data_IF_934764599281
#
_entry.id   IF_934764599281
#
_cell.length_a   1.000
_cell.length_b   1.000
_cell.length_c   1.000
_cell.angle_alpha   90.00
_cell.angle_beta   90.00
_cell.angle_gamma   90.00
#
_symmetry.space_group_name_H-M   'P 1'
#
loop_
_entity.id
_entity.type
_entity.pdbx_description
1 polymer ?
#
# COMPACT_ATOMS: atom_id res chain seq x y z
N UNK A 1 20.82 -17.06 -7.37
CA UNK A 1 21.37 -15.41 -8.56
C UNK A 1 20.13 -15.73 -8.82
N UNK A 2 19.45 -14.61 -8.18
CA UNK A 2 17.68 -14.07 -8.45
C UNK A 2 18.59 -12.84 -9.42
N UNK A 3 17.83 -12.93 -10.48
CA UNK A 3 18.37 -11.11 -11.22
C UNK A 3 16.90 -10.38 -10.53
N UNK A 4 16.93 -9.50 -10.04
CA UNK A 4 16.16 -8.47 -9.51
C UNK A 4 15.79 -7.49 -10.10
N UNK A 5 15.23 -6.79 -10.79
CA UNK A 5 14.34 -5.54 -11.69
C UNK A 5 15.36 -4.29 -10.72
N UNK A 6 15.79 -3.43 -11.50
CA UNK A 6 16.80 -2.37 -11.44
C UNK A 6 15.13 -1.28 -10.39
N UNK A 7 15.77 -0.88 -9.85
CA UNK A 7 14.74 0.42 -9.40
C UNK A 7 14.52 1.61 -10.23
N UNK A 8 13.55 1.65 -10.86
CA UNK A 8 12.62 2.65 -11.42
C UNK A 8 12.64 3.25 -10.11
N UNK A 9 13.25 4.60 -10.33
CA UNK A 9 12.67 5.60 -9.29
C UNK A 9 11.87 6.62 -10.63
N UNK A 10 10.93 6.50 -9.99
CA UNK A 10 9.34 6.89 -10.52
C UNK A 10 9.34 8.44 -10.28
N UNK A 11 9.48 9.47 -10.94
CA UNK A 11 9.00 10.32 -10.54
C UNK A 11 7.68 10.67 -11.43
N UNK A 12 7.08 11.19 -11.13
CA UNK A 12 5.50 11.56 -11.31
C UNK A 12 5.46 12.21 -12.80
N UNK A 13 4.27 11.56 -13.36
CA UNK A 13 3.69 12.75 -14.69
C UNK A 13 2.93 13.40 -13.81
N UNK A 14 3.29 15.24 -14.28
CA UNK A 14 2.89 15.87 -14.03
C UNK A 14 2.10 15.85 -15.78
N UNK A 15 1.28 15.65 -15.42
CA UNK A 15 -0.29 15.72 -16.91
C UNK A 15 -0.17 16.99 -17.31
N UNK A 16 1.16 17.41 -18.13
CA UNK A 16 1.01 18.31 -18.30
C UNK A 16 0.81 18.50 -20.58
N UNK A 17 -0.45 18.83 -20.46
CA UNK A 17 -1.28 18.97 -21.79
C UNK A 17 -1.19 17.61 -22.96
N UNK A 18 -2.11 16.65 -22.22
CA UNK A 18 -2.93 16.45 -23.20
C UNK A 18 -3.86 16.72 -23.68
N UNK A 19 -4.21 18.40 -23.63
CA UNK A 19 -5.95 18.62 -24.33
C UNK A 19 -5.69 20.09 -25.21
N UNK A 20 -4.30 20.19 -25.33
CA UNK A 20 -3.72 20.64 -26.32
C UNK A 20 -4.01 20.79 -28.09
N UNK A 21 -4.47 19.06 -28.17
CA UNK A 21 -4.14 18.63 -29.28
C UNK A 21 -5.81 18.29 -30.36
N UNK A 22 -6.98 19.09 -29.33
CA UNK A 22 -8.13 18.83 -29.75
C UNK A 22 -8.54 20.20 -29.94
N UNK A 23 -8.10 21.28 -30.02
CA UNK A 23 -8.75 22.51 -30.41
C UNK A 23 -10.30 22.57 -29.85
N UNK A 24 -10.67 22.41 -28.74
CA UNK A 24 -11.57 22.99 -28.15
C UNK A 24 -11.31 24.46 -26.77
N UNK A 25 -11.09 25.13 -26.69
CA UNK A 25 -11.38 26.43 -25.68
C UNK A 25 -12.30 26.36 -24.52
N UNK A 26 -12.00 25.94 -22.67
CA UNK A 26 -12.86 25.88 -22.38
C UNK A 26 -12.09 27.22 -21.20
N UNK A 27 -13.08 28.32 -21.26
CA UNK A 27 -12.72 29.09 -19.98
C UNK A 27 -13.06 28.57 -18.86
N UNK A 28 -11.74 28.60 -17.83
CA UNK A 28 -11.96 27.96 -16.14
C UNK A 28 -12.42 28.95 -15.74
N UNK A 29 -13.01 29.15 -14.82
CA UNK A 29 -13.74 30.59 -13.67
C UNK A 29 -12.93 30.47 -12.57
N UNK A 30 -11.85 31.74 -12.61
CA UNK A 30 -11.04 31.78 -10.84
C UNK A 30 -11.95 32.06 -10.41
N UNK A 31 -11.59 31.66 -9.15
CA UNK A 31 -12.64 32.06 -7.70
C UNK A 31 -11.03 32.91 -7.17
N UNK A 32 -11.84 33.55 -6.52
CA UNK A 32 -11.10 34.58 -5.65
C UNK A 32 -10.59 33.96 -4.40
N UNK A 33 -9.25 34.06 -4.43
CA UNK A 33 -8.47 33.87 -2.77
C UNK A 33 -9.09 34.46 -1.94
N UNK A 34 -9.44 33.61 -0.73
CA UNK A 34 -9.84 34.17 0.75
C UNK A 34 -8.63 34.80 1.51
N UNK A 35 -8.71 36.28 1.72
CA UNK A 35 -7.94 37.09 2.67
C UNK A 35 -9.01 36.82 4.05
N UNK A 36 -8.02 36.33 5.09
CA UNK A 36 -8.48 36.26 6.43
C UNK A 36 -8.65 38.13 7.23
N UNK A 37 -9.64 38.59 7.24
CA UNK A 37 -9.45 39.63 7.93
C UNK A 37 -10.44 39.66 9.22
N UNK A 38 -10.28 39.98 10.01
CA UNK A 38 -10.53 40.06 11.71
C UNK A 38 -11.90 40.58 12.06
N UNK A 39 -13.27 40.61 12.90
CA UNK A 39 -13.90 41.23 13.14
C UNK A 39 -15.34 40.91 13.22
N UNK A 40 -15.14 40.78 14.89
CA UNK A 40 -17.01 40.90 15.30
C UNK A 40 -18.10 39.98 15.00
N UNK A 41 -18.90 39.58 15.59
CA UNK A 41 -20.37 39.83 16.03
C UNK A 41 -21.68 39.16 15.15
N UNK A 42 -22.52 38.35 16.56
CA UNK A 42 -23.83 38.02 16.12
C UNK A 42 -24.12 37.27 15.36
N UNK A 43 -25.06 35.97 16.10
CA UNK A 43 -26.33 35.05 15.75
C UNK A 43 -26.95 35.48 14.46
N UNK A 44 -27.59 34.03 13.47
CA UNK A 44 -28.48 34.14 12.98
C UNK A 44 -28.91 32.64 12.57
N UNK A 45 -29.59 31.65 13.35
CA UNK A 45 -30.03 30.38 12.67
C UNK A 45 -30.73 30.46 11.00
N UNK A 46 -29.72 29.31 10.64
CA UNK A 46 -31.24 29.16 9.29
C UNK A 46 -31.19 27.32 9.01
N UNK A 47 -32.27 27.15 9.10
CA UNK A 47 -33.26 25.69 8.79
C UNK A 47 -32.73 25.17 7.77
N UNK A 48 -32.83 23.41 7.90
CA UNK A 48 -33.60 22.74 6.62
C UNK A 48 -33.41 23.36 5.55
N UNK A 49 -32.91 22.33 4.14
CA UNK A 49 -33.69 22.02 3.25
C UNK A 49 -34.14 21.13 2.53
N UNK A 50 -34.65 20.31 2.71
CA UNK A 50 -35.61 18.90 1.89
C UNK A 50 -35.34 18.98 0.69
N UNK A 51 -35.42 18.12 -0.24
CA UNK A 51 -35.33 18.10 -1.77
C UNK A 51 -36.11 16.42 -1.97
N UNK A 52 -37.58 17.12 -2.56
CA UNK A 52 -38.48 15.82 -2.99
C UNK A 52 -37.92 15.34 -4.97
N UNK A 53 -37.91 14.38 -4.87
CA UNK A 53 -38.16 13.93 -6.21
C UNK A 53 -39.40 12.97 -6.63
N UNK A 54 -39.95 12.72 -7.18
CA UNK A 54 -41.49 12.23 -7.66
C UNK A 54 -41.09 11.51 -8.09
N UNK A 55 -42.30 10.25 -8.44
CA UNK A 55 -42.47 9.12 -8.75
C UNK A 55 -42.83 8.67 -10.20
N UNK A 56 -42.60 8.42 -11.34
CA UNK A 56 -43.93 7.34 -12.21
C UNK A 56 -44.04 5.93 -12.14
N UNK A 57 -45.27 5.63 -12.23
CA UNK A 57 -45.38 4.41 -12.16
C UNK A 57 -45.28 3.76 -13.92
N UNK A 58 -45.52 2.44 -13.77
CA UNK A 58 -46.08 1.74 -15.20
C UNK A 58 -46.79 0.27 -14.20
N UNK A 59 -47.97 -0.06 -15.02
CA UNK A 59 -49.06 -1.17 -14.53
C UNK A 59 -48.60 -2.59 -14.95
N UNK A 60 -49.20 -3.38 -13.82
CA UNK A 60 -50.10 -3.80 -13.88
C UNK A 60 -50.71 -5.00 -14.07
N UNK A 61 -50.69 -6.34 -13.79
CA UNK A 61 -51.65 -7.95 -14.17
C UNK A 61 -52.28 -8.21 -12.36
N UNK A 62 -53.36 -7.95 -12.34
CA UNK A 62 -54.02 -8.83 -11.71
C UNK A 62 -55.01 -10.16 -12.13
N UNK A 63 -54.95 -11.56 -11.49
CA UNK A 63 -55.83 -12.57 -11.76
C UNK A 63 -56.44 -13.14 -10.64
N UNK A 64 -57.47 -12.83 -10.47
CA UNK A 64 -58.28 -13.19 -9.14
C UNK A 64 -58.66 -14.43 -9.33
N UNK A 65 -58.81 -15.27 -8.44
CA UNK A 65 -59.45 -16.44 -8.40
C UNK A 65 -60.91 -16.25 -7.69
N UNK A 66 -62.36 -17.13 -7.32
CA UNK A 66 -63.08 -16.88 -6.86
C UNK A 66 -62.98 -18.33 -5.77
N UNK A 67 -63.75 -17.64 -5.15
CA UNK A 67 -63.87 -18.80 -3.60
C UNK A 67 -65.50 -19.59 -4.28
N UNK A 68 -65.32 -20.81 -4.04
CA UNK A 68 -66.48 -21.34 -4.19
C UNK A 68 -65.91 -22.68 -2.90
N UNK A 69 -67.48 -22.88 -2.08
CA UNK A 69 -67.29 -23.71 -1.02
C UNK A 69 -68.11 -24.78 -1.20
N UNK A 70 -67.71 -26.19 -0.56
CA UNK A 70 -68.83 -27.49 -0.63
C UNK A 70 -67.77 -28.26 0.63
N UNK A 71 -68.59 -28.43 1.36
CA UNK A 71 -68.55 -29.54 2.90
C UNK A 71 -68.77 -30.71 2.55
N UNK A 72 -68.04 -31.59 3.23
CA UNK A 72 -68.23 -32.51 4.63
C UNK A 72 -67.24 -32.68 5.18
N UNK A 73 -67.72 -34.03 6.51
CA UNK A 73 -67.14 -34.21 7.66
C UNK A 73 -66.35 -35.24 7.84
N UNK A 74 -65.30 -35.69 8.37
CA UNK A 74 -65.02 -36.82 9.06
C UNK A 74 -63.90 -36.42 9.94
N UNK A 75 -63.85 -36.98 10.96
CA UNK A 75 -63.01 -36.47 12.85
C UNK A 75 -61.52 -36.49 12.34
N UNK A 76 -60.68 -36.04 13.59
CA UNK A 76 -59.36 -36.15 12.95
C UNK A 76 -58.99 -37.60 13.61
N UNK A 77 -57.82 -38.05 13.24
CA UNK A 77 -56.44 -39.19 14.18
C UNK A 77 -55.81 -38.73 14.48
N UNK A 78 -55.43 -38.17 15.61
CA UNK A 78 -54.01 -37.60 16.20
C UNK A 78 -52.77 -38.63 15.57
N UNK A 79 -52.28 -38.44 14.14
CA UNK A 79 -50.87 -38.97 14.13
C UNK A 79 -50.00 -38.25 15.09
N UNK A 80 -49.32 -38.25 16.13
CA UNK A 80 -48.07 -37.41 16.66
C UNK A 80 -47.02 -37.85 15.57
N UNK A 81 -46.86 -37.00 14.50
CA UNK A 81 -45.44 -37.04 13.80
C UNK A 81 -44.85 -36.40 14.45
N UNK A 82 -43.58 -37.21 14.84
CA UNK A 82 -42.59 -36.75 15.87
C UNK A 82 -41.57 -36.18 14.67
N UNK A 83 -41.60 -35.07 14.59
CA UNK A 83 -40.52 -34.09 13.47
C UNK A 83 -39.12 -34.06 13.72
N UNK A 84 -38.70 -35.24 13.62
CA UNK A 84 -36.99 -35.41 13.75
C UNK A 84 -36.45 -34.02 13.04
N UNK A 85 -36.23 -33.38 13.91
CA UNK A 85 -35.43 -31.98 13.12
C UNK A 85 -34.21 -32.53 13.17
N UNK A 86 -34.02 -33.33 11.22
CA UNK A 86 -32.63 -33.28 11.15
C UNK A 86 -31.48 -32.10 11.47
N UNK A 87 -30.90 -32.29 12.25
CA UNK A 87 -30.21 -30.86 11.98
C UNK A 87 -29.17 -30.91 10.43
N UNK A 88 -29.11 -31.00 9.31
CA UNK A 88 -28.54 -31.22 8.31
C UNK A 88 -27.08 -30.35 8.86
N UNK A 89 -26.31 -31.30 8.82
CA UNK A 89 -25.06 -30.54 9.17
C UNK A 89 -24.50 -29.77 7.82
N UNK A 90 -24.21 -28.78 8.64
CA UNK A 90 -24.07 -27.77 7.05
C UNK A 90 -22.70 -27.76 7.28
N UNK A 91 -22.12 -27.99 5.64
CA UNK A 91 -20.66 -28.21 5.59
C UNK A 91 -20.35 -26.98 5.36
N UNK A 92 -19.49 -26.65 6.71
CA UNK A 92 -18.82 -25.06 6.51
C UNK A 92 -17.57 -25.07 6.21
N UNK A 93 -17.01 -24.11 5.69
CA UNK A 93 -15.59 -24.06 5.60
C UNK A 93 -14.43 -23.77 6.64
N UNK A 94 -14.00 -24.77 6.87
CA UNK A 94 -12.57 -24.50 8.32
C UNK A 94 -12.34 -23.30 8.33
N UNK A 95 -12.43 -22.84 9.20
CA UNK A 95 -11.89 -20.99 9.64
C UNK A 95 -11.54 -20.96 11.03
N UNK A 96 -10.84 -19.65 11.12
CA UNK A 96 -10.14 -19.37 12.33
C UNK A 96 -10.63 -17.72 12.21
N UNK A 97 -11.16 -17.93 13.37
CA UNK A 97 -11.45 -16.10 14.04
C UNK A 97 -10.18 -15.30 14.41
N UNK A 98 -9.97 -14.20 14.06
CA UNK A 98 -9.79 -13.30 13.97
C UNK A 98 -9.68 -12.25 15.11
N UNK A 99 -8.91 -11.41 15.17
CA UNK A 99 -8.70 -10.70 16.82
C UNK A 99 -9.71 -9.40 17.12
N UNK A 100 -10.72 -9.73 15.71
CA UNK A 100 -11.46 -7.97 15.21
C UNK A 100 -13.30 -8.77 15.00
N UNK A 101 -13.40 -9.86 15.02
CA UNK A 101 -14.76 -10.34 15.17
C UNK A 101 -14.67 -11.15 13.60
N UNK A 102 -13.67 -11.28 12.87
CA UNK A 102 -13.87 -11.74 11.86
C UNK A 102 -13.28 -13.06 11.84
N UNK A 103 -13.16 -13.54 10.11
CA UNK A 103 -12.72 -15.15 10.30
C UNK A 103 -11.74 -15.45 8.84
N UNK A 104 -10.40 -16.10 8.81
CA UNK A 104 -9.30 -16.19 8.15
C UNK A 104 -10.15 -18.04 7.64
N UNK A 105 -10.19 -18.33 6.49
CA UNK A 105 -9.87 -19.62 5.50
C UNK A 105 -8.65 -19.89 4.80
N UNK A 106 -8.01 -20.80 5.07
CA UNK A 106 -7.30 -21.30 4.06
C UNK A 106 -7.06 -22.58 3.52
N UNK A 107 -7.70 -22.60 2.43
CA UNK A 107 -7.60 -23.88 1.39
C UNK A 107 -6.41 -24.56 0.94
N UNK A 108 -6.43 -25.84 1.77
CA UNK A 108 -5.92 -27.08 1.73
C UNK A 108 -5.85 -27.76 0.63
N UNK A 109 -7.41 -28.06 0.65
CA UNK A 109 -7.63 -29.44 -0.44
C UNK A 109 -8.54 -28.65 -1.73
N UNK A 110 -7.96 -29.68 -2.92
CA UNK A 110 -8.60 -29.46 -3.87
C UNK A 110 -10.13 -30.15 -3.64
N UNK A 111 -10.84 -28.44 -4.77
CA UNK A 111 -11.91 -28.60 -4.77
C UNK A 111 -12.74 -28.44 -5.96
N UNK A 112 -13.92 -28.81 -6.10
CA UNK A 112 -15.02 -28.18 -7.29
C UNK A 112 -15.11 -27.24 -6.89
N UNK A 113 -15.06 -26.15 -8.08
CA UNK A 113 -15.70 -24.47 -7.82
C UNK A 113 -16.86 -24.34 -7.42
N UNK A 114 -17.91 -25.62 -8.26
CA UNK A 114 -19.57 -25.47 -7.85
C UNK A 114 -19.94 -26.06 -6.13
N UNK A 115 -18.89 -26.96 -6.08
CA UNK A 115 -19.21 -27.31 -4.97
C UNK A 115 -18.58 -26.20 -3.76
N UNK A 116 -17.63 -25.49 -3.85
CA UNK A 116 -16.60 -24.39 -3.36
C UNK A 116 -17.83 -23.65 -3.04
N UNK A 117 -18.46 -22.62 -4.38
CA UNK A 117 -19.34 -21.52 -3.95
C UNK A 117 -20.69 -22.00 -3.17
N UNK A 118 -21.20 -23.53 -3.79
CA UNK A 118 -21.88 -24.19 -2.52
C UNK A 118 -21.92 -23.54 -0.88
N UNK A 119 -20.40 -24.11 -0.80
CA UNK A 119 -20.74 -24.35 0.57
C UNK A 119 -20.23 -23.53 1.59
N UNK A 120 -19.10 -22.04 0.17
CA UNK A 120 -19.02 -20.90 0.79
C UNK A 120 -20.14 -20.15 1.14
N UNK A 121 -20.92 -20.47 0.20
CA UNK A 121 -22.26 -19.01 0.39
C UNK A 121 -23.25 -19.42 1.59
N UNK A 122 -23.14 -21.29 2.14
CA UNK A 122 -23.59 -21.60 3.65
C UNK A 122 -22.73 -21.22 4.61
N UNK A 123 -21.61 -21.17 4.27
CA UNK A 123 -20.52 -20.15 5.24
C UNK A 123 -20.55 -18.80 5.74
N UNK A 124 -20.88 -18.21 5.00
CA UNK A 124 -21.63 -16.70 5.15
C UNK A 124 -22.42 -16.45 5.56
N UNK A 125 -23.70 -17.51 5.49
CA UNK A 125 -24.95 -17.43 6.19
C UNK A 125 -24.88 -17.60 7.50
N UNK A 126 -23.82 -18.68 8.25
CA UNK A 126 -23.70 -18.95 9.39
C UNK A 126 -22.82 -17.78 9.83
N UNK A 127 -21.81 -17.64 9.19
CA UNK A 127 -20.92 -16.38 9.90
C UNK A 127 -21.76 -14.81 10.35
N UNK A 128 -22.48 -14.70 9.49
CA UNK A 128 -23.34 -13.44 9.56
C UNK A 128 -24.72 -14.03 9.99
N UNK A 129 -25.19 -15.02 11.04
CA UNK A 129 -25.82 -15.02 11.87
C UNK A 129 -24.79 -15.36 13.42
N UNK A 130 -23.57 -15.55 13.31
CA UNK A 130 -22.66 -15.57 14.45
C UNK A 130 -22.03 -14.16 14.63
N UNK A 131 -22.47 -13.27 13.85
CA UNK A 131 -22.00 -11.83 14.09
C UNK A 131 -20.72 -11.25 13.58
N UNK A 132 -20.28 -12.35 12.89
CA UNK A 132 -18.98 -12.33 12.33
C UNK A 132 -18.79 -11.08 11.08
N UNK A 133 -17.55 -10.54 10.75
CA UNK A 133 -17.32 -9.17 10.30
C UNK A 133 -17.05 -9.65 8.41
N UNK A 134 -15.71 -9.59 9.06
CA UNK A 134 -14.60 -9.66 7.78
C UNK A 134 -14.57 -11.00 7.34
N UNK A 135 -14.37 -11.50 6.15
CA UNK A 135 -13.85 -12.51 5.59
C UNK A 135 -12.64 -12.77 4.79
N UNK A 136 -11.53 -13.34 5.39
CA UNK A 136 -10.70 -13.50 4.53
C UNK A 136 -10.38 -15.06 3.97
N UNK A 137 -10.46 -15.09 2.76
CA UNK A 137 -9.92 -16.35 2.24
C UNK A 137 -8.62 -16.52 1.22
N UNK A 138 -7.22 -17.05 1.90
CA UNK A 138 -6.19 -17.72 1.51
C UNK A 138 -6.07 -18.62 0.76
N UNK A 139 -5.94 -18.55 -0.76
CA UNK A 139 -5.81 -19.34 -1.97
C UNK A 139 -4.55 -19.42 -2.52
N UNK A 140 -3.85 -20.42 -1.66
CA UNK A 140 -2.88 -20.97 -2.49
C UNK A 140 -2.65 -21.01 -4.05
N UNK A 141 -1.65 -20.89 -5.01
CA UNK A 141 -1.98 -21.12 -6.09
C UNK A 141 -2.35 -22.54 -6.72
N UNK A 142 -1.89 -23.48 -6.06
CA UNK A 142 -2.72 -24.82 -6.88
C UNK A 142 -4.00 -24.73 -6.71
N UNK A 143 -4.76 -23.79 -6.39
CA UNK A 143 -6.58 -24.22 -5.57
C UNK A 143 -6.50 -22.62 -6.68
N UNK A 144 -6.01 -21.85 -7.70
CA UNK A 144 -6.74 -20.72 -8.97
C UNK A 144 -8.02 -21.21 -9.16
N UNK A 145 -9.12 -22.10 -9.80
CA UNK A 145 -9.63 -22.52 -10.13
C UNK A 145 -11.02 -22.32 -9.22
N UNK A 146 -10.57 -22.02 -8.04
CA UNK A 146 -11.62 -21.52 -6.96
C UNK A 146 -11.75 -19.87 -7.23
N UNK A 147 -10.61 -19.03 -7.66
CA UNK A 147 -11.10 -17.81 -7.19
C UNK A 147 -12.16 -17.12 -8.04
N UNK A 148 -12.55 -17.87 -9.42
CA UNK A 148 -14.02 -16.91 -9.79
C UNK A 148 -15.20 -17.51 -9.29
N UNK A 149 -15.54 -18.33 -8.58
CA UNK A 149 -16.47 -18.73 -7.69
C UNK A 149 -16.32 -17.56 -6.50
N UNK A 150 -15.44 -17.37 -5.98
CA UNK A 150 -15.34 -16.70 -4.93
C UNK A 150 -15.56 -15.60 -5.36
N UNK A 151 -15.20 -14.81 -6.08
CA UNK A 151 -15.43 -13.29 -6.86
C UNK A 151 -16.90 -13.37 -7.26
N UNK A 152 -17.60 -14.53 -7.83
CA UNK A 152 -18.90 -14.82 -8.07
C UNK A 152 -20.09 -14.58 -6.56
N UNK A 153 -19.24 -15.21 -5.44
CA UNK A 153 -19.66 -14.35 -4.60
C UNK A 153 -19.59 -13.34 -3.64
N UNK A 154 -18.60 -12.39 -4.06
CA UNK A 154 -18.60 -10.87 -4.03
C UNK A 154 -17.24 -10.46 -2.99
N UNK A 155 -16.77 -11.55 -3.34
CA UNK A 155 -15.22 -11.07 -2.15
C UNK A 155 -14.22 -10.31 -3.65
N UNK A 156 -13.50 -9.86 -3.16
CA UNK A 156 -12.68 -8.83 -3.90
C UNK A 156 -11.31 -9.10 -3.92
N UNK A 157 -10.38 -9.04 -4.15
CA UNK A 157 -8.74 -9.35 -4.07
C UNK A 157 -8.12 -8.45 -3.35
N UNK A 158 -7.43 -8.74 -2.15
CA UNK A 158 -6.94 -7.75 -1.19
C UNK A 158 -5.07 -7.59 -1.69
N UNK A 159 -4.73 -8.52 -1.63
CA UNK A 159 -3.27 -8.79 -2.03
C UNK A 159 -2.99 -10.23 -2.49
N UNK A 160 -1.53 -10.42 -3.15
CA UNK A 160 -1.07 -11.51 -3.49
C UNK A 160 0.34 -11.62 -3.13
N UNK A 161 0.71 -12.70 -2.64
CA UNK A 161 2.43 -12.88 -3.02
C UNK A 161 2.44 -14.32 -3.96
N UNK A 162 3.26 -14.72 -3.80
CA UNK A 162 4.26 -15.67 -5.54
C UNK A 162 3.49 -16.73 -5.93
N UNK A 163 2.99 -17.32 -4.51
CA UNK A 163 2.27 -18.48 -3.81
C UNK A 163 0.66 -18.98 -3.16
N UNK A 164 0.21 -17.60 -3.48
CA UNK A 164 -1.16 -17.34 -2.75
C UNK A 164 -1.92 -15.75 -3.44
N UNK A 165 -2.88 -16.14 -3.29
CA UNK A 165 -4.13 -14.70 -3.52
C UNK A 165 -4.91 -14.80 -2.29
N UNK A 166 -4.82 -13.52 -1.72
CA UNK A 166 -6.01 -13.38 -0.66
C UNK A 166 -7.39 -12.80 -0.68
N UNK A 167 -8.11 -13.08 -0.79
CA UNK A 167 -9.50 -12.69 -0.83
C UNK A 167 -10.35 -11.92 0.03
N UNK A 168 -11.23 -10.86 0.06
CA UNK A 168 -11.48 -10.98 1.43
C UNK A 168 -13.12 -10.01 0.93
N UNK A 169 -13.76 -10.29 1.79
CA UNK A 169 -15.55 -9.78 1.86
C UNK A 169 -15.84 -9.32 3.46
N UNK A 170 -16.94 -8.34 3.02
CA UNK A 170 -17.66 -7.87 3.99
C UNK A 170 -18.75 -8.20 4.63
N UNK A 171 -19.26 -9.11 5.16
CA UNK A 171 -20.95 -9.64 5.68
C UNK A 171 -21.95 -8.41 5.73
N UNK A 172 -21.16 -7.34 7.26
CA UNK A 172 -22.68 -6.21 7.09
C UNK A 172 -22.89 -5.38 6.49
N UNK A 173 -23.80 -5.08 6.32
CA UNK A 173 -24.42 -3.66 5.44
C UNK A 173 -23.27 -2.56 5.55
N UNK A 174 -22.91 -1.99 4.51
CA UNK A 174 -22.13 -0.46 4.16
C UNK A 174 -20.53 -0.95 4.07
N UNK A 175 -19.92 0.55 4.58
CA UNK A 175 -18.85 0.66 4.16
C UNK A 175 -17.56 -0.13 5.00
N UNK A 176 -17.01 -1.25 4.41
CA UNK A 176 -16.24 -2.20 5.06
C UNK A 176 -14.51 -1.31 5.93
N UNK A 177 -14.71 -1.82 7.04
CA UNK A 177 -13.62 -1.25 7.83
C UNK A 177 -12.29 -2.28 7.63
N UNK A 178 -12.05 -3.21 6.84
CA UNK A 178 -11.28 -4.12 6.73
C UNK A 178 -9.77 -3.11 6.16
N UNK A 179 -8.78 -3.42 6.73
CA UNK A 179 -7.29 -2.49 6.16
C UNK A 179 -7.45 -2.89 4.66
N UNK A 180 -6.75 -1.64 4.23
CA UNK A 180 -6.27 -1.76 2.66
C UNK A 180 -4.95 -2.48 3.01
N UNK A 181 -4.72 -3.18 1.53
CA UNK A 181 -3.47 -3.50 1.00
C UNK A 181 -2.03 -2.57 1.25
N UNK A 182 -0.60 -2.65 1.55
CA UNK A 182 0.57 -2.41 1.48
C UNK A 182 -0.12 -0.89 0.20
N UNK A 183 0.70 -0.10 0.58
CA UNK A 183 -0.04 1.29 -0.43
C UNK A 183 1.27 1.80 -0.36
N UNK A 184 2.27 1.67 0.36
CA UNK A 184 3.51 2.03 -0.02
C UNK A 184 4.65 1.50 -0.44
N UNK A 185 5.40 1.88 -1.58
CA UNK A 185 6.80 1.24 -1.69
C UNK A 185 7.85 2.22 -0.48
N UNK A 186 8.80 1.56 -0.23
CA UNK A 186 10.21 2.22 0.81
C UNK A 186 11.55 1.95 -0.42
N UNK A 187 11.59 3.09 -0.83
CA UNK A 187 13.31 3.15 -1.43
C UNK A 187 14.18 4.04 -0.03
N UNK A 188 15.60 3.93 -0.42
CA UNK A 188 16.88 4.09 0.24
C UNK A 188 17.62 4.88 -0.98
N UNK A 189 18.13 6.27 -0.33
CA UNK A 189 18.98 6.31 -0.58
C UNK A 189 20.16 6.58 -0.13
N UNK A 190 21.75 6.53 -0.51
CA UNK A 190 23.14 6.74 0.41
C UNK A 190 24.29 7.44 0.00
N UNK A 191 23.67 8.58 1.08
CA UNK A 191 25.00 10.03 1.19
C UNK A 191 26.42 9.20 1.74
N UNK A 192 27.57 8.55 0.85
CA UNK A 192 28.81 7.95 1.17
C UNK A 192 29.19 9.24 1.44
N UNK A 193 30.08 10.08 2.03
CA UNK A 193 31.32 11.00 1.77
C UNK A 193 32.58 10.54 2.49
N UNK A 194 33.53 10.12 1.93
CA UNK A 194 34.81 10.04 2.15
C UNK A 194 35.45 11.50 2.92
N UNK A 195 36.62 11.38 3.34
CA UNK A 195 37.48 12.32 4.51
C UNK A 195 37.73 13.68 3.28
N UNK A 196 38.20 13.00 1.61
CA UNK A 196 38.94 14.24 1.02
C UNK A 196 37.50 14.93 0.69
N UNK A 197 35.96 14.98 0.90
CA UNK A 197 35.25 15.70 0.40
C UNK A 197 34.77 15.11 -0.94
N UNK A 198 34.37 13.57 -0.92
CA UNK A 198 34.26 13.16 -2.19
C UNK A 198 33.29 12.11 -1.69
N UNK A 199 31.96 12.28 -3.01
CA UNK A 199 30.99 11.30 -2.47
C UNK A 199 31.23 9.95 -3.67
N UNK A 200 30.87 8.96 -3.11
CA UNK A 200 29.85 7.66 -3.60
C UNK A 200 28.94 8.01 -4.81
N UNK A 201 29.22 7.94 -5.95
CA UNK A 201 28.14 7.79 -6.94
C UNK A 201 28.20 7.22 -8.03
N UNK A 202 26.73 6.40 -8.53
CA UNK A 202 26.60 5.59 -9.61
C UNK A 202 26.15 6.18 -10.76
N UNK A 203 26.27 5.66 -11.93
CA UNK A 203 25.40 5.70 -12.83
C UNK A 203 24.44 4.18 -13.37
N UNK A 204 23.74 4.36 -13.52
CA UNK A 204 22.65 3.27 -13.79
C UNK A 204 22.67 2.88 -15.82
N UNK A 205 23.57 1.21 -15.65
CA UNK A 205 23.27 1.42 -16.83
C UNK A 205 21.62 0.43 -17.33
N UNK A 206 20.59 0.62 -16.76
CA UNK A 206 19.48 0.45 -17.04
C UNK A 206 18.82 1.39 -16.54
N UNK A 207 17.06 1.31 -16.99
CA UNK A 207 16.28 2.30 -16.58
C UNK A 207 16.22 3.60 -17.13
N UNK A 208 15.53 4.58 -16.76
CA UNK A 208 15.61 5.77 -17.08
C UNK A 208 16.75 6.52 -17.44
N UNK A 209 17.18 6.92 -16.47
CA UNK A 209 19.29 7.44 -16.22
C UNK A 209 20.11 6.73 -17.36
N UNK A 210 19.72 5.22 -18.09
CA UNK A 210 20.59 4.56 -18.90
C UNK A 210 21.18 5.07 -19.93
N UNK A 211 22.51 5.68 -20.14
CA UNK A 211 22.99 6.92 -20.71
C UNK A 211 22.98 8.26 -20.59
N UNK A 212 22.10 8.56 -20.15
CA UNK A 212 22.20 10.15 -19.68
C UNK A 212 23.84 10.57 -18.90
N UNK A 213 24.31 10.11 -18.92
CA UNK A 213 25.42 10.09 -18.02
C UNK A 213 25.32 11.13 -16.19
N UNK A 214 24.27 10.47 -16.18
CA UNK A 214 23.80 11.49 -15.01
C UNK A 214 23.95 10.59 -13.43
N UNK A 215 24.96 11.25 -13.05
CA UNK A 215 25.54 10.51 -11.35
C UNK A 215 24.43 10.72 -10.60
N UNK A 216 23.96 9.36 -9.79
CA UNK A 216 23.38 9.76 -8.42
C UNK A 216 23.78 9.05 -7.35
N UNK A 217 23.56 9.01 -6.01
CA UNK A 217 23.72 8.62 -5.13
C UNK A 217 23.36 7.31 -5.13
N UNK A 218 24.24 6.02 -4.48
CA UNK A 218 23.52 4.68 -4.57
C UNK A 218 22.27 4.47 -3.99
N UNK A 219 21.63 3.55 -4.84
CA UNK A 219 19.73 3.88 -4.17
C UNK A 219 18.82 2.46 -4.41
N UNK A 220 18.25 1.94 -3.88
CA UNK A 220 17.32 0.98 -4.05
C UNK A 220 16.15 0.96 -3.19
N UNK A 221 15.56 -0.46 -3.04
CA UNK A 221 14.40 -0.59 -2.30
C UNK A 221 14.81 -1.89 -0.79
N UNK A 222 13.48 -1.24 -0.23
CA UNK A 222 13.67 -1.78 0.88
C UNK A 222 12.94 -2.82 1.11
N UNK A 223 13.54 -4.67 1.25
CA UNK A 223 12.82 -6.16 1.09
C UNK A 223 11.52 -5.82 2.08
N UNK A 224 10.74 -6.81 2.17
CA UNK A 224 9.76 -7.21 2.97
C UNK A 224 10.35 -8.15 3.99
N UNK A 225 10.27 -7.69 5.50
CA UNK A 225 10.80 -7.72 6.59
C UNK A 225 12.35 -7.17 6.77
N UNK A 226 12.77 -6.63 5.80
CA UNK A 226 14.61 -5.46 5.74
C UNK A 226 14.05 -4.20 6.81
N UNK A 227 14.76 -3.96 7.59
CA UNK A 227 15.21 -2.94 8.36
C UNK A 227 15.63 -1.72 7.22
N UNK A 228 15.24 -0.55 7.48
CA UNK A 228 15.73 0.37 6.50
C UNK A 228 17.15 0.81 6.59
N UNK A 229 18.35 0.33 7.29
CA UNK A 229 19.89 0.97 7.94
C UNK A 229 20.36 -0.48 7.14
N UNK A 230 19.53 -1.94 6.94
CA UNK A 230 20.25 -2.73 6.49
C UNK A 230 20.50 -2.97 5.17
N UNK A 231 18.80 -2.17 4.39
CA UNK A 231 19.06 -2.31 3.38
C UNK A 231 20.07 -1.19 2.72
N UNK A 232 19.69 0.10 3.61
CA UNK A 232 20.75 0.83 2.39
C UNK A 232 22.18 0.18 2.17
N UNK A 233 22.69 -0.42 3.63
CA UNK A 233 24.30 -1.24 3.44
C UNK A 233 24.33 -1.96 2.58
N UNK A 234 23.37 -2.75 2.56
CA UNK A 234 23.52 -3.90 1.61
C UNK A 234 23.51 -3.13 -0.34
N UNK A 235 22.57 -2.38 -0.57
CA UNK A 235 22.42 -1.82 -1.66
C UNK A 235 23.73 -1.12 -1.69
N UNK A 236 24.45 -0.23 -1.12
CA UNK A 236 25.93 0.71 -1.44
C UNK A 236 26.47 -1.09 -1.63
N UNK A 237 26.41 -2.16 -1.12
CA UNK A 237 27.52 -2.91 -1.17
C UNK A 237 27.28 -3.89 -2.78
N UNK A 238 26.16 -3.83 -2.78
CA UNK A 238 25.59 -4.90 -4.46
C UNK A 238 26.15 -3.73 -4.96
N UNK A 239 25.83 -2.22 -5.46
CA UNK A 239 25.89 -1.76 -6.32
C UNK A 239 27.31 -1.41 -6.98
N UNK A 240 28.53 -1.04 -5.70
CA UNK A 240 29.77 -0.75 -5.46
C UNK A 240 30.81 -1.53 -4.67
N UNK A 241 30.39 -2.82 -4.06
CA UNK A 241 31.17 -3.45 -3.38
C UNK A 241 31.77 -2.95 -1.85
N UNK A 242 31.21 -1.59 -1.63
CA UNK A 242 31.69 -0.75 -0.54
C UNK A 242 31.17 -0.97 0.43
N UNK A 243 32.22 -1.17 2.03
CA UNK A 243 31.42 -1.75 2.89
C UNK A 243 31.17 -0.03 3.89
N UNK A 244 29.82 0.03 4.20
CA UNK A 244 29.39 1.28 5.21
C UNK A 244 29.23 0.79 6.45
N UNK A 245 28.60 1.50 7.12
CA UNK A 245 28.52 1.68 7.95
C UNK A 245 26.91 2.90 8.45
N UNK A 246 25.69 2.64 8.63
CA UNK A 246 24.71 3.40 8.63
C UNK A 246 24.98 4.57 9.89
N UNK A 247 24.62 5.42 9.53
CA UNK A 247 24.67 6.97 10.84
C UNK A 247 23.21 7.16 10.56
N UNK A 248 22.40 7.58 10.20
CA UNK A 248 21.33 8.43 10.32
C UNK A 248 20.30 8.29 9.11
N UNK A 249 19.10 8.86 9.50
CA UNK A 249 18.11 9.51 8.17
C UNK A 249 18.71 10.44 8.06
N UNK A 250 18.73 11.37 7.23
CA UNK A 250 18.66 12.47 6.77
C UNK A 250 17.59 13.54 6.72
N UNK A 251 16.98 12.92 5.82
CA UNK A 251 15.37 13.04 5.25
C UNK A 251 14.64 11.71 4.67
N UNK A 252 13.08 12.09 4.58
CA UNK A 252 12.79 11.41 3.63
C UNK A 252 11.61 12.06 2.80
N UNK A 253 11.38 11.51 1.56
CA UNK A 253 10.11 12.06 0.96
C UNK A 253 9.05 11.01 0.44
N UNK A 254 7.52 11.60 0.07
CA UNK A 254 6.75 10.84 -0.24
C UNK A 254 6.55 11.46 -2.04
N UNK A 255 6.31 10.31 -2.47
CA UNK A 255 5.54 10.62 -3.72
C UNK A 255 4.55 9.79 -4.27
N UNK A 256 3.45 10.28 -5.33
CA UNK A 256 2.18 8.86 -5.48
C UNK A 256 2.69 8.79 -6.57
N UNK A 257 1.66 7.32 -6.96
CA UNK A 257 1.57 6.87 -8.36
C UNK A 257 2.97 7.12 -9.17
N UNK A 258 3.93 6.28 -8.38
CA UNK A 258 5.14 6.33 -9.27
C UNK A 258 5.26 4.52 -9.57
N UNK A 259 4.73 3.82 -8.65
CA UNK A 259 4.63 2.25 -8.81
C UNK A 259 3.25 2.08 -9.26
N UNK A 260 3.13 0.93 -10.60
CA UNK A 260 1.56 0.70 -10.27
C UNK A 260 0.80 1.10 -9.50
N UNK A 261 0.29 2.40 -9.70
CA UNK A 261 -0.63 3.43 -8.92
C UNK A 261 -0.12 3.60 -7.17
N UNK A 262 0.93 2.89 -6.63
CA UNK A 262 1.44 2.76 -5.60
C UNK A 262 1.97 4.22 -5.33
N UNK A 263 2.26 4.74 -3.95
CA UNK A 263 3.00 5.45 -3.63
C UNK A 263 3.94 5.27 -3.36
N UNK A 264 5.33 5.97 -3.28
CA UNK A 264 6.60 5.62 -2.23
C UNK A 264 7.11 6.47 -1.17
N UNK A 265 7.98 6.20 -0.70
CA UNK A 265 8.54 7.09 0.53
C UNK A 265 9.96 6.66 -0.19
N UNK A 266 10.64 7.31 0.10
CA UNK A 266 12.34 7.54 0.17
C UNK A 266 12.82 8.40 0.96
N UNK A 267 14.10 7.42 1.61
CA UNK A 267 14.48 8.01 2.42
C UNK A 267 16.17 8.07 2.36
N UNK A 268 17.09 9.23 2.23
CA UNK A 268 18.01 9.30 2.35
C UNK A 268 19.03 9.18 3.45
N UNK A 269 20.09 8.68 3.46
CA UNK A 269 20.59 8.14 4.39
C UNK A 269 21.64 8.56 4.80
N UNK A 270 22.54 9.15 5.73
CA UNK A 270 23.86 9.47 6.12
C UNK A 270 24.99 7.58 6.31
N UNK A 271 26.14 7.77 5.41
CA UNK A 271 26.46 6.22 5.62
C UNK A 271 27.97 6.84 5.59
N UNK A 272 28.87 5.97 7.03
CA UNK A 272 30.28 6.20 7.13
C UNK A 272 30.76 5.05 5.99
N UNK A 273 31.97 5.01 4.82
CA UNK A 273 32.96 4.17 4.42
C UNK A 273 33.46 3.69 5.12
N UNK A 274 33.53 2.60 4.90
CA UNK A 274 34.77 1.25 5.87
C UNK A 274 35.89 0.73 4.71
N UNK A 275 35.57 0.83 3.93
CA UNK A 275 36.46 0.66 2.30
C UNK A 275 36.43 1.41 1.70
N UNK A 276 37.29 1.55 0.45
CA UNK A 276 37.54 2.64 -0.51
C UNK A 276 37.55 1.89 -1.95
N UNK A 277 37.89 0.77 -2.10
CA UNK A 277 38.12 0.33 -3.29
C UNK A 277 36.40 -0.24 -3.66
N UNK A 278 36.52 0.33 -5.01
CA UNK A 278 35.47 0.56 -6.06
C UNK A 278 35.01 -1.01 -7.00
N UNK A 279 34.35 -1.77 -6.90
CA UNK A 279 33.51 -2.91 -7.82
C UNK A 279 32.49 -2.62 -8.45
N UNK A 280 32.08 -2.21 -9.62
CA UNK A 280 30.82 -1.51 -10.13
C UNK A 280 30.01 -3.14 -9.60
N UNK A 281 28.97 -2.97 -9.63
CA UNK A 281 27.81 -4.23 -10.28
C UNK A 281 27.53 -4.09 -12.18
N UNK A 282 28.44 -5.25 -12.63
CA UNK A 282 27.98 -5.20 -14.11
C UNK A 282 26.76 -5.04 -14.45
N UNK A 283 25.49 -5.70 -13.92
CA UNK A 283 24.33 -6.21 -14.53
C UNK A 283 23.53 -4.76 -14.44
N UNK A 284 23.47 -4.01 -13.42
CA UNK A 284 23.37 -2.57 -13.29
C UNK A 284 23.57 -1.29 -13.70
N UNK A 285 25.30 -1.22 -13.42
CA UNK A 285 25.62 -0.36 -13.00
C UNK A 285 26.42 0.11 -14.42
N UNK A 286 26.77 1.48 -14.66
CA UNK A 286 27.46 1.65 -15.99
C UNK A 286 28.79 2.08 -15.63
N UNK A 287 29.14 2.95 -14.32
CA UNK A 287 30.19 3.45 -13.73
C UNK A 287 29.74 3.47 -12.09
N UNK A 288 30.65 3.67 -11.56
CA UNK A 288 30.70 4.13 -10.38
C UNK A 288 32.32 4.97 -9.57
N UNK A 289 32.14 5.48 -8.34
CA UNK A 289 33.56 6.53 -8.89
C UNK A 289 33.14 7.46 -7.32
N UNK A 290 34.30 7.70 -6.56
CA UNK A 290 34.25 8.71 -5.54
C UNK A 290 34.39 10.33 -6.68
N UNK A 291 33.39 11.11 -6.45
CA UNK A 291 33.20 12.41 -7.25
C UNK A 291 33.59 13.26 -6.22
N UNK A 292 33.96 14.49 -6.54
CA UNK A 292 33.94 15.79 -5.32
C UNK A 292 32.91 16.09 -5.08
N UNK A 293 32.27 16.67 -4.35
CA UNK A 293 30.75 16.28 -3.78
C UNK A 293 30.69 17.93 -4.42
N UNK A 294 30.95 19.13 -4.89
CA UNK A 294 30.78 20.62 -5.75
C UNK A 294 30.98 19.99 -6.52
N UNK A 295 31.38 18.84 -7.29
CA UNK A 295 31.22 18.21 -9.17
C UNK A 295 29.89 17.78 -8.95
N UNK A 296 29.79 16.86 -8.04
CA UNK A 296 28.32 16.52 -7.96
C UNK A 296 27.50 17.03 -7.73
N UNK A 297 27.39 18.56 -6.66
CA UNK A 297 26.57 19.10 -6.92
C UNK A 297 26.01 20.03 -8.02
N UNK A 298 27.24 20.58 -9.07
CA UNK A 298 27.04 21.27 -9.88
C UNK A 298 26.45 20.78 -11.03
N UNK A 299 26.47 19.62 -10.96
CA UNK A 299 25.65 18.54 -12.23
C UNK A 299 24.26 19.35 -12.49
N UNK A 300 24.56 19.74 -14.16
CA UNK A 300 23.01 20.37 -14.66
C UNK A 300 21.36 19.62 -14.28
N UNK A 301 21.40 18.49 -14.25
CA UNK A 301 20.39 17.30 -13.73
C UNK A 301 20.33 17.41 -12.19
N UNK A 302 21.61 17.87 -11.54
CA UNK A 302 20.97 18.31 -9.54
C UNK A 302 20.49 19.29 -9.58
N UNK A 303 20.90 20.36 -10.26
CA UNK A 303 20.62 21.45 -10.33
C UNK A 303 19.42 22.30 -10.95
N UNK A 304 18.81 21.55 -11.86
CA UNK A 304 17.41 21.40 -12.20
C UNK A 304 16.18 20.89 -11.74
N UNK A 305 16.78 19.40 -10.72
CA UNK A 305 15.87 18.96 -10.02
C UNK A 305 15.65 19.21 -8.64
N UNK A 306 14.36 19.74 -8.03
CA UNK A 306 14.60 20.31 -6.34
C UNK A 306 14.57 19.61 -5.25
N UNK A 307 14.49 17.92 -5.56
CA UNK A 307 14.81 16.85 -4.65
C UNK A 307 16.02 16.83 -4.26
N UNK A 308 16.66 16.99 -5.52
CA UNK A 308 18.34 16.78 -5.41
C UNK A 308 18.87 18.19 -5.15
N UNK A 309 18.59 19.71 -5.36
CA UNK A 309 18.71 20.49 -4.28
C UNK A 309 18.55 20.57 -2.89
N UNK A 310 17.59 19.98 -2.61
CA UNK A 310 17.69 19.73 -1.08
C UNK A 310 18.69 18.78 -0.69
N UNK A 311 18.34 17.93 -1.01
CA UNK A 311 19.72 16.37 -0.64
C UNK A 311 21.03 17.83 -0.41
N UNK A 312 21.14 18.04 -1.69
CA UNK A 312 22.45 19.15 -1.51
C UNK A 312 22.56 19.76 -0.22
N UNK A 313 21.70 20.89 -0.14
CA UNK A 313 21.71 21.61 1.01
C UNK A 313 21.54 20.86 2.35
N UNK A 314 20.81 20.02 2.26
CA UNK A 314 20.91 18.89 3.69
C UNK A 314 22.51 18.77 3.93
N UNK A 315 23.10 18.09 2.69
CA UNK A 315 24.51 17.44 2.81
C UNK A 315 25.25 18.54 3.32
N UNK A 316 25.08 19.74 2.89
CA UNK A 316 26.09 21.08 3.46
C UNK A 316 25.53 21.16 4.84
N UNK A 317 24.54 21.28 5.27
CA UNK A 317 23.93 21.62 6.13
C UNK A 317 24.32 20.47 7.32
N UNK A 318 24.57 19.16 7.10
CA UNK A 318 24.78 17.99 8.05
C UNK A 318 26.71 18.68 8.00
N UNK A 319 27.28 18.85 6.61
CA UNK A 319 28.77 19.08 6.52
C UNK A 319 29.45 19.80 7.73
N UNK A 320 28.64 21.17 7.61
CA UNK A 320 28.47 22.11 8.32
C UNK A 320 28.41 21.90 9.73
N UNK A 321 27.58 20.63 10.46
CA UNK A 321 27.23 20.10 11.91
C UNK A 321 26.07 20.75 12.23
N UNK A 322 25.36 21.53 11.21
CA UNK A 322 23.80 22.04 11.69
C UNK A 322 22.93 21.73 11.30
N UNK A 323 22.78 19.99 11.34
CA UNK A 323 22.03 19.21 10.93
C UNK A 323 22.06 18.14 11.70
N UNK A 324 21.26 17.69 11.87
CA UNK A 324 21.21 16.27 12.68
C UNK A 324 19.95 15.11 12.02
N UNK A 325 19.98 14.16 11.57
CA UNK A 325 19.19 13.35 11.25
C UNK A 325 18.80 12.80 12.21
N UNK A 326 18.17 11.64 11.96
CA UNK A 326 17.65 10.56 12.99
C UNK A 326 18.33 8.86 12.84
N UNK A 327 18.58 8.72 14.38
CA UNK A 327 19.43 7.92 14.35
C UNK A 327 18.26 6.54 14.84
N UNK A 328 18.61 5.17 14.22
CA UNK A 328 18.20 4.01 14.88
C UNK A 328 18.15 3.92 16.38
N UNK A 329 17.80 3.32 17.37
CA UNK A 329 17.27 3.48 18.70
C UNK A 329 16.62 2.07 18.58
N UNK A 330 17.26 0.69 19.46
CA UNK A 330 16.84 -0.63 19.64
C UNK A 330 15.95 0.07 20.74
N UNK A 331 14.28 -1.01 20.16
CA UNK A 331 13.09 -0.70 21.52
C UNK A 331 12.84 -1.88 20.92
N UNK A 332 11.63 -2.95 22.41
CA UNK A 332 11.36 -4.29 22.61
C UNK A 332 9.91 -3.65 22.52
N UNK A 333 9.38 -4.71 21.72
CA UNK A 333 7.71 -5.07 21.69
C UNK A 333 7.20 -5.50 22.85
N UNK A 334 5.99 -5.63 22.99
CA UNK A 334 5.28 -6.41 23.53
C UNK A 334 4.50 -7.24 23.09
N UNK A 335 4.32 -7.21 21.73
CA UNK A 335 3.77 -8.34 20.70
C UNK A 335 4.71 -8.84 19.96
N UNK A 336 5.96 -8.49 19.76
CA UNK A 336 7.04 -9.71 19.17
C UNK A 336 8.37 -9.42 19.83
N UNK A 337 9.19 -10.72 19.28
CA UNK A 337 10.67 -10.69 19.78
C UNK A 337 11.61 -10.42 19.11
N UNK A 338 10.89 -9.65 17.67
CA UNK A 338 11.89 -9.12 16.91
C UNK A 338 12.10 -7.62 17.33
N UNK A 339 13.86 -7.44 17.19
CA UNK A 339 14.60 -6.11 17.43
C UNK A 339 13.74 -5.13 16.34
N UNK A 340 13.41 -4.09 17.09
CA UNK A 340 12.36 -2.58 16.69
C UNK A 340 13.00 -1.54 16.57
N UNK A 341 13.37 -1.11 15.60
CA UNK A 341 14.10 0.64 15.88
C UNK A 341 13.24 1.72 15.54
N UNK A 342 13.51 2.42 16.61
CA UNK A 342 12.67 3.81 16.24
C UNK A 342 13.74 5.21 15.84
N UNK A 343 13.29 5.76 14.82
CA UNK A 343 14.02 6.34 14.34
C UNK A 343 13.77 7.94 14.69
N UNK A 344 14.97 8.56 15.78
CA UNK A 344 14.55 9.92 15.95
C UNK A 344 15.67 10.83 16.05
N UNK A 345 15.97 12.23 16.26
CA UNK A 345 16.73 13.08 16.31
C UNK A 345 17.25 13.00 18.11
N UNK A 346 17.99 12.38 18.12
CA UNK A 346 18.56 12.21 19.46
C UNK A 346 19.48 12.92 20.27
N UNK A 347 19.62 14.01 19.33
CA UNK A 347 20.32 15.29 19.99
C UNK A 347 19.63 16.16 20.34
N UNK A 348 18.60 16.78 19.91
CA UNK A 348 17.57 17.50 20.37
C UNK A 348 16.77 17.07 21.71
N UNK A 349 16.70 15.88 21.84
CA UNK A 349 15.66 14.74 23.04
C UNK A 349 16.76 14.77 24.22
N UNK A 350 17.89 14.53 24.03
CA UNK A 350 19.25 14.40 25.16
C UNK A 350 20.13 16.76 25.36
N UNK A 351 19.11 17.27 24.48
CA UNK A 351 19.90 18.58 24.88
C UNK A 351 21.29 19.02 24.26
N UNK A 352 21.45 18.21 23.85
CA UNK A 352 23.44 18.53 23.31
C UNK A 352 23.65 19.05 22.08
#
# INVERSE_FOLDING_TARGET
>A
MMLRRAALIGCTITSGNLWSLLGFSAKVPTWPAVKVSSSTGNHANFTSIEEKLSCRKLAGYSIRYRAMSASANATPVNVIAENEEQVQEFKQLNAVNDRYGGVIVEMSEPMDPAAFASILRASIAQWRRQGKKGVWIKLPIQHVNLVEAAVKEGFWFHHAEPNYLMLAYWIPEGTHTLPANASHRVGVGAFVMNEKREVLVVQENTGRFRGTGVWKFPTGVVNEGEDLCTAVVREVKEETAIDTKFIEVLAFRQSHKSFFEKSDIFFMCLMEPLSFEIQKQESEIEAAQWMPFEEYAAQPFVQTNELSKYIVDICKAKEARKYSGFVPVPTSSPFSDEKNYMYFNYRDLNGQ
#
